data_IF_539139130063
#
_entry.id   IF_539139130063
#
_cell.length_a   1.000
_cell.length_b   1.000
_cell.length_c   1.000
_cell.angle_alpha   90.00
_cell.angle_beta   90.00
_cell.angle_gamma   90.00
#
_symmetry.space_group_name_H-M   'P 1'
#
loop_
_entity.id
_entity.type
_entity.pdbx_description
1 polymer ?
#
# COMPACT_ATOMS: atom_id res chain seq x y z
N UNK A 1 7.48 -26.99 20.88
CA UNK A 1 7.64 -26.14 19.44
C UNK A 1 6.88 -24.90 19.72
N UNK A 2 7.50 -23.46 20.13
CA UNK A 2 7.03 -22.67 19.96
C UNK A 2 6.75 -22.04 19.14
N UNK A 3 5.77 -21.63 18.37
CA UNK A 3 5.26 -20.57 17.53
C UNK A 3 5.74 -19.40 17.51
N UNK A 4 6.85 -19.13 17.14
CA UNK A 4 7.70 -17.60 17.43
C UNK A 4 6.11 -16.97 16.69
N UNK A 5 5.70 -15.82 17.05
CA UNK A 5 4.78 -15.13 17.32
C UNK A 5 6.12 -14.08 16.19
N UNK A 6 6.12 -14.08 15.29
CA UNK A 6 6.45 -12.81 14.24
C UNK A 6 5.85 -11.54 14.90
N UNK A 7 6.30 -10.71 15.51
CA UNK A 7 6.44 -9.18 15.90
C UNK A 7 5.76 -8.99 14.48
N UNK A 8 4.55 -8.64 13.56
CA UNK A 8 3.98 -7.85 12.28
C UNK A 8 4.32 -6.86 13.61
N UNK A 9 4.99 -6.35 12.94
CA UNK A 9 5.49 -4.76 12.60
C UNK A 9 4.56 -4.63 12.54
N UNK A 10 3.87 -3.62 12.91
CA UNK A 10 2.44 -2.50 12.88
C UNK A 10 2.57 -2.49 11.34
N UNK A 11 1.63 -2.98 10.92
CA UNK A 11 2.22 -3.24 9.21
C UNK A 11 1.83 -1.95 8.63
N UNK A 12 2.88 -1.10 8.57
CA UNK A 12 2.63 0.24 7.37
C UNK A 12 2.20 -0.26 6.51
N UNK A 13 0.51 -0.06 6.12
CA UNK A 13 -0.14 -0.12 4.85
C UNK A 13 0.13 1.02 3.94
N UNK A 14 0.70 0.81 2.75
CA UNK A 14 1.23 1.41 1.72
C UNK A 14 0.08 1.64 0.90
N UNK A 15 -0.15 2.65 0.74
CA UNK A 15 -0.93 2.85 -0.47
C UNK A 15 -0.47 3.56 -1.41
N UNK A 16 -0.85 2.87 -2.73
CA UNK A 16 0.66 3.16 -3.98
C UNK A 16 -0.60 3.04 -5.24
N UNK A 17 0.33 3.86 -6.24
CA UNK A 17 -0.37 3.77 -8.04
C UNK A 17 0.60 2.66 -8.62
N UNK A 18 -0.10 1.11 -8.86
CA UNK A 18 0.64 0.74 -9.33
C UNK A 18 -0.04 0.79 -10.92
N UNK A 19 0.82 1.14 -12.03
CA UNK A 19 0.54 1.44 -13.48
C UNK A 19 -1.19 2.52 -13.46
N UNK A 20 -2.01 1.92 -13.79
CA UNK A 20 -3.53 2.61 -13.69
C UNK A 20 -4.43 2.48 -12.61
N UNK A 21 -4.08 1.69 -11.44
CA UNK A 21 -4.71 1.32 -10.01
C UNK A 21 -4.20 1.40 -9.06
N UNK A 22 -4.77 1.69 -8.04
CA UNK A 22 -4.60 2.12 -6.55
C UNK A 22 -4.81 0.47 -5.89
N UNK A 23 -3.18 0.49 -4.82
CA UNK A 23 -3.36 -0.95 -4.21
C UNK A 23 -2.93 -0.35 -3.43
N UNK A 24 -3.17 -1.53 -2.38
CA UNK A 24 -2.80 -1.25 -0.56
C UNK A 24 -2.23 -2.34 -0.52
N UNK A 25 -1.11 -2.26 0.67
CA UNK A 25 0.07 -3.51 0.61
C UNK A 25 0.66 -2.76 1.71
N UNK A 26 0.50 -4.19 3.21
CA UNK A 26 0.81 -4.15 3.81
C UNK A 26 2.76 -4.51 3.83
N UNK A 27 3.08 -4.92 2.58
CA UNK A 27 4.77 -5.80 2.56
C UNK A 27 5.54 -4.03 2.67
N UNK A 28 7.07 -4.85 2.89
CA UNK A 28 7.43 -3.75 2.70
C UNK A 28 8.11 -3.30 1.45
N UNK A 29 7.91 -1.59 0.97
CA UNK A 29 8.24 -0.89 -0.16
C UNK A 29 9.45 -1.40 -1.18
N UNK A 30 10.29 -1.71 -0.53
CA UNK A 30 11.86 -2.06 -1.10
C UNK A 30 11.51 -3.70 -1.73
N UNK A 31 10.63 -4.74 -1.49
CA UNK A 31 10.55 -5.62 -1.77
C UNK A 31 9.53 -5.52 -2.74
N UNK A 32 8.24 -4.24 -2.91
CA UNK A 32 7.12 -4.24 -3.89
C UNK A 32 8.22 -3.73 -4.98
N UNK A 33 8.61 -2.78 -4.60
CA UNK A 33 10.01 -2.06 -5.89
C UNK A 33 10.57 -2.95 -6.71
N UNK A 34 11.26 -3.96 -5.95
CA UNK A 34 11.72 -5.15 -6.37
C UNK A 34 11.16 -6.42 -7.30
N UNK A 35 9.91 -6.52 -6.87
CA UNK A 35 8.52 -7.42 -7.09
C UNK A 35 8.09 -6.89 -8.71
N UNK A 36 8.25 -5.89 -8.69
CA UNK A 36 6.64 -5.75 -9.46
C UNK A 36 8.00 -4.49 -10.53
N UNK A 37 9.11 -4.00 -10.81
CA UNK A 37 10.07 -3.51 -11.70
C UNK A 37 9.72 -2.26 -12.24
N UNK A 38 8.36 -2.12 -11.73
CA UNK A 38 8.19 -0.20 -12.29
C UNK A 38 7.57 0.62 -11.38
N UNK A 39 7.71 1.73 -11.25
CA UNK A 39 7.27 3.19 -11.01
C UNK A 39 6.25 2.74 -10.37
N UNK A 40 6.42 2.52 -8.71
CA UNK A 40 5.31 2.65 -7.59
C UNK A 40 5.39 3.58 -7.48
N UNK A 41 4.20 4.61 -7.09
CA UNK A 41 4.14 5.80 -6.93
C UNK A 41 3.68 5.82 -4.96
N UNK A 42 4.19 5.90 -4.03
CA UNK A 42 3.99 6.11 -2.87
C UNK A 42 3.00 6.95 -2.28
N UNK A 43 1.55 6.84 -2.42
CA UNK A 43 0.37 8.04 -2.43
C UNK A 43 -0.02 8.47 -0.77
N UNK A 44 0.75 7.15 0.22
CA UNK A 44 0.60 7.32 1.84
C UNK A 44 0.94 6.23 2.28
N UNK A 45 1.19 6.38 3.78
CA UNK A 45 1.86 4.91 4.89
C UNK A 45 0.84 5.05 5.52
N UNK A 46 -0.03 4.21 6.32
CA UNK A 46 -0.91 3.78 7.26
C UNK A 46 -0.38 2.72 8.38
N UNK A 47 -0.83 3.08 9.57
CA UNK A 47 -0.46 1.72 10.67
C UNK A 47 -1.63 0.96 10.61
N UNK A 48 -3.08 1.09 10.07
CA UNK A 48 -3.98 0.68 9.70
C UNK A 48 -4.29 0.22 8.46
N UNK A 49 -4.96 -0.71 7.81
CA UNK A 49 -5.79 -1.17 6.69
C UNK A 49 -7.21 -0.18 6.81
N UNK A 50 -7.90 0.01 7.74
CA UNK A 50 -9.19 0.89 7.77
C UNK A 50 -8.85 2.44 7.49
N UNK A 51 -7.37 3.22 7.69
CA UNK A 51 -7.18 4.19 7.46
C UNK A 51 -6.80 4.63 6.02
N UNK A 52 -6.18 3.55 5.88
CA UNK A 52 -5.61 3.48 4.18
C UNK A 52 -6.72 3.43 3.15
N UNK A 53 -7.55 2.23 3.66
CA UNK A 53 -8.99 2.64 2.96
C UNK A 53 -9.55 3.56 3.19
N UNK A 54 -9.89 4.25 4.30
CA UNK A 54 -10.66 5.46 4.22
C UNK A 54 -10.24 6.48 3.20
N UNK A 55 -8.43 6.55 3.10
CA UNK A 55 -7.92 7.36 2.37
C UNK A 55 -8.30 7.51 0.84
N UNK A 56 -7.86 6.11 0.39
CA UNK A 56 -8.08 5.81 -1.08
C UNK A 56 -9.91 6.61 -1.02
N UNK A 57 -11.04 5.96 -0.65
CA UNK A 57 -12.11 6.04 -0.89
C UNK A 57 -12.57 7.70 -0.75
N UNK A 58 -12.06 8.30 -0.15
CA UNK A 58 -11.91 9.94 0.55
C UNK A 58 -11.29 10.78 -0.70
N UNK A 59 -10.06 10.27 -0.92
CA UNK A 59 -8.98 10.91 -1.97
C UNK A 59 -9.14 10.11 -3.56
N UNK A 60 -9.38 9.43 -3.70
CA UNK A 60 -9.64 8.38 -5.27
C UNK A 60 -11.40 8.18 -5.15
N UNK A 61 -12.30 8.06 -4.45
CA UNK A 61 -13.17 7.37 -4.73
C UNK A 61 -13.09 5.97 -4.25
N UNK A 62 -12.31 4.91 -3.85
CA UNK A 62 -12.26 3.74 -3.39
C UNK A 62 -11.07 2.94 -3.94
N UNK A 63 -11.17 1.75 -3.43
CA UNK A 63 -9.83 0.92 -3.64
C UNK A 63 -10.24 0.53 -5.44
N UNK A 64 -9.01 -0.25 -6.34
CA UNK A 64 -9.03 -0.18 -7.47
C UNK A 64 -9.54 0.86 -8.51
N UNK A 65 -9.50 2.09 -8.05
CA UNK A 65 -9.92 3.24 -9.36
C UNK A 65 -8.88 3.80 -9.56
N UNK A 66 -8.74 4.40 -10.99
CA UNK A 66 -7.63 5.01 -11.54
C UNK A 66 -7.23 5.49 -10.58
N UNK A 67 -5.83 5.36 -10.23
CA UNK A 67 -4.74 6.71 -9.86
C UNK A 67 -3.36 6.79 -10.84
N UNK A 68 -3.10 8.26 -10.84
CA UNK A 68 -2.12 9.01 -11.66
C UNK A 68 -0.92 9.49 -11.13
N UNK A 69 -0.01 8.75 -11.10
CA UNK A 69 1.24 9.34 -10.61
C UNK A 69 1.57 10.87 -11.44
N UNK A 70 1.74 11.63 -10.01
CA UNK A 70 2.23 13.16 -11.02
C UNK A 70 3.47 13.03 -11.10
N UNK A 71 3.86 13.34 -12.25
CA UNK A 71 5.17 13.32 -12.81
C UNK A 71 6.27 13.86 -12.41
#
# INVERSE_FOLDING_TARGET
MTVAAGTARAGDYNVYCAGTHLEIDSRNWDQMLSARGTPLCKLGEFNYLSDAEKFVEKNFGGKDKECYCPR
#
